data_IF_196219287729
#
_entry.id   IF_196219287729
#
_cell.length_a   1.000
_cell.length_b   1.000
_cell.length_c   1.000
_cell.angle_alpha   90.00
_cell.angle_beta   90.00
_cell.angle_gamma   90.00
#
_symmetry.space_group_name_H-M   'P 1'
#
loop_
_entity.id
_entity.type
_entity.pdbx_description
1 polymer ?
#
# COMPACT_ATOMS: atom_id res chain seq x y z
N UNK A 1 41.86 7.28 21.26
CA UNK A 1 40.87 7.62 21.22
C UNK A 1 40.19 8.31 19.42
N UNK A 2 39.78 7.26 18.61
CA UNK A 2 39.57 7.92 17.14
C UNK A 2 38.13 6.76 16.65
N UNK A 3 37.25 8.22 17.16
CA UNK A 3 35.92 7.71 16.62
C UNK A 3 35.90 7.45 15.01
N UNK A 4 36.54 6.51 14.03
CA UNK A 4 35.69 6.80 12.74
C UNK A 4 34.57 6.71 12.77
N UNK A 5 34.13 8.32 12.36
CA UNK A 5 32.95 8.76 11.56
C UNK A 5 33.19 7.53 11.00
N UNK A 6 32.13 6.68 10.67
CA UNK A 6 30.96 6.26 9.45
C UNK A 6 30.45 6.86 8.91
N UNK A 7 30.33 8.05 8.39
CA UNK A 7 29.43 8.26 7.35
C UNK A 7 28.50 7.19 6.85
N UNK A 8 27.11 7.24 7.03
CA UNK A 8 26.04 6.91 6.83
C UNK A 8 26.21 6.92 5.06
N UNK A 9 26.10 6.42 4.40
CA UNK A 9 26.46 6.29 2.68
C UNK A 9 25.33 7.18 2.52
N UNK A 10 26.07 8.06 1.84
CA UNK A 10 25.00 9.41 0.98
C UNK A 10 23.80 8.76 0.54
N UNK A 11 22.50 8.87 0.84
CA UNK A 11 21.42 7.82 0.60
C UNK A 11 21.42 8.52 -0.98
N UNK A 12 21.13 7.77 -2.07
CA UNK A 12 21.04 7.91 -3.54
C UNK A 12 20.07 8.43 -3.96
N UNK A 13 19.74 8.88 -4.94
CA UNK A 13 18.19 9.83 -5.26
C UNK A 13 17.27 8.10 -5.68
N UNK A 14 18.54 7.23 -6.18
CA UNK A 14 17.76 6.38 -6.67
C UNK A 14 17.47 5.04 -5.70
N UNK A 15 17.66 4.84 -4.18
CA UNK A 15 17.64 4.39 -3.05
C UNK A 15 16.14 5.11 -2.48
N UNK A 16 16.12 6.40 -2.48
CA UNK A 16 15.01 6.96 -2.16
C UNK A 16 13.94 7.28 -2.86
N UNK A 17 13.90 6.83 -4.90
CA UNK A 17 13.29 6.79 -5.68
C UNK A 17 12.64 5.50 -5.55
N UNK A 18 13.33 4.40 -4.96
CA UNK A 18 12.96 2.71 -5.20
C UNK A 18 11.80 2.59 -3.78
N UNK A 19 12.24 3.32 -2.50
CA UNK A 19 11.24 3.31 -1.79
C UNK A 19 10.35 4.16 -1.93
N UNK A 20 10.28 4.90 -2.41
CA UNK A 20 8.68 5.81 -2.18
C UNK A 20 8.46 4.92 -3.90
N UNK A 21 8.80 4.54 -4.53
CA UNK A 21 7.90 3.72 -5.49
C UNK A 21 7.18 2.53 -4.52
N UNK A 22 7.93 1.92 -4.06
CA UNK A 22 7.40 0.83 -3.07
C UNK A 22 6.14 0.77 -2.24
N UNK A 23 6.20 2.17 -1.62
CA UNK A 23 5.20 2.83 -1.00
C UNK A 23 4.08 3.10 -1.19
N UNK A 24 4.16 3.55 -2.91
CA UNK A 24 3.11 4.10 -4.42
C UNK A 24 2.72 3.14 -4.53
N UNK A 25 3.34 1.45 -4.34
CA UNK A 25 2.39 0.26 -4.42
C UNK A 25 1.81 -0.12 -3.23
N UNK A 26 1.97 0.00 -2.00
CA UNK A 26 1.69 -0.46 -1.08
C UNK A 26 -0.01 0.82 -0.81
N UNK A 27 -0.13 1.69 -1.20
CA UNK A 27 -0.99 2.61 -1.37
C UNK A 27 -0.67 3.53 -0.05
N UNK A 28 0.67 3.58 0.38
CA UNK A 28 1.22 4.68 1.28
C UNK A 28 1.37 5.81 0.87
N UNK A 29 0.62 7.01 0.36
CA UNK A 29 0.96 7.83 -0.44
C UNK A 29 1.53 8.85 0.46
N UNK A 30 1.37 9.10 1.85
CA UNK A 30 2.03 9.88 2.89
C UNK A 30 3.13 9.32 3.15
N UNK A 31 3.25 8.35 3.11
CA UNK A 31 4.82 7.67 3.35
C UNK A 31 5.61 7.93 1.48
N UNK A 32 4.92 7.74 0.47
CA UNK A 32 5.20 7.92 -0.68
C UNK A 32 5.94 9.37 -1.01
N UNK A 33 5.02 10.30 -0.27
CA UNK A 33 5.10 11.64 -0.68
C UNK A 33 6.78 11.91 -0.19
N UNK A 34 6.63 11.90 0.86
CA UNK A 34 8.04 12.19 1.84
C UNK A 34 9.37 11.25 1.09
N UNK A 35 8.97 10.09 0.75
CA UNK A 35 10.23 9.73 -0.16
C UNK A 35 11.14 10.37 -1.40
N UNK A 36 9.94 10.81 -2.10
CA UNK A 36 9.62 11.73 -2.86
C UNK A 36 10.88 13.19 -2.80
N UNK A 37 9.99 13.46 -1.63
CA UNK A 37 10.57 15.01 -1.52
C UNK A 37 12.23 14.98 -1.08
N UNK A 38 12.52 13.51 -0.06
CA UNK A 38 14.20 12.91 0.15
C UNK A 38 14.49 13.30 -0.72
N UNK A 39 13.67 12.40 -2.45
CA UNK A 39 14.83 12.15 -3.43
C UNK A 39 14.71 13.38 -4.46
N UNK A 40 14.21 14.47 -4.45
CA UNK A 40 14.11 15.35 -4.82
C UNK A 40 15.26 16.32 -4.29
N UNK A 41 15.37 16.18 -3.00
CA UNK A 41 16.92 17.37 -2.42
C UNK A 41 17.95 16.70 -2.70
N UNK A 42 18.25 15.38 -2.44
CA UNK A 42 19.63 14.88 -3.03
C UNK A 42 19.56 14.15 -4.70
N UNK A 43 19.03 14.89 -5.39
CA UNK A 43 18.97 14.75 -6.85
C UNK A 43 19.98 15.54 -7.70
N UNK A 44 21.01 15.43 -7.98
CA UNK A 44 21.87 15.92 -8.84
C UNK A 44 21.84 16.51 -10.10
N UNK A 45 20.68 15.53 -10.50
CA UNK A 45 20.20 15.76 -12.06
C UNK A 45 18.66 16.89 -12.15
N UNK A 46 19.02 17.31 -12.77
CA UNK A 46 17.69 18.72 -12.94
C UNK A 46 16.54 17.95 -13.11
N UNK A 47 16.66 16.73 -14.07
CA UNK A 47 15.50 16.09 -14.52
C UNK A 47 14.96 15.23 -13.51
N UNK A 48 15.82 14.79 -12.47
CA UNK A 48 15.30 13.37 -11.20
C UNK A 48 15.11 14.69 -10.18
N UNK A 49 15.35 15.63 -9.96
CA UNK A 49 14.65 16.52 -9.46
C UNK A 49 13.04 17.02 -9.47
N UNK A 50 13.04 17.42 -11.01
CA UNK A 50 11.66 17.74 -11.54
C UNK A 50 10.80 16.34 -11.25
N UNK A 51 11.59 15.50 -11.60
CA UNK A 51 10.16 14.27 -11.29
C UNK A 51 10.25 14.06 -9.64
N UNK A 52 10.81 13.97 -9.20
CA UNK A 52 10.54 13.45 -7.64
C UNK A 52 9.81 14.33 -6.99
N UNK A 53 10.09 15.69 -7.47
CA UNK A 53 9.09 16.89 -6.64
C UNK A 53 7.62 17.00 -7.51
N UNK A 54 7.48 16.32 -8.91
CA UNK A 54 6.37 16.31 -9.10
C UNK A 54 5.45 15.25 -8.79
N UNK A 55 6.01 14.16 -8.59
CA UNK A 55 5.48 12.85 -7.67
C UNK A 55 5.54 13.03 -6.89
N UNK A 56 6.43 13.87 -5.50
CA UNK A 56 5.71 14.13 -3.98
C UNK A 56 4.62 14.87 -4.15
N UNK A 57 4.19 15.82 -5.00
CA UNK A 57 2.97 16.84 -5.03
C UNK A 57 2.06 15.99 -5.58
N UNK A 58 2.11 14.95 -6.31
CA UNK A 58 1.12 13.86 -6.82
C UNK A 58 0.64 12.94 -5.64
N UNK A 59 1.86 12.38 -4.63
CA UNK A 59 1.04 11.51 -3.64
C UNK A 59 0.83 12.35 -2.55
N UNK A 60 1.28 13.76 -2.53
CA UNK A 60 0.47 14.90 -1.81
C UNK A 60 -0.92 14.88 -1.52
N UNK A 61 -0.93 14.94 -2.51
CA UNK A 61 -2.45 15.38 -3.17
C UNK A 61 -3.45 13.60 -3.18
N UNK A 62 -3.22 12.82 -3.57
CA UNK A 62 -4.07 11.39 -3.46
C UNK A 62 -3.90 10.94 -1.56
N UNK A 63 -2.85 11.55 -0.83
CA UNK A 63 -2.74 11.51 0.71
C UNK A 63 -3.91 12.60 1.04
N UNK A 64 -4.02 13.67 0.34
CA UNK A 64 -5.11 14.46 1.02
C UNK A 64 -6.69 14.40 0.83
N UNK A 65 -6.17 13.98 -0.70
CA UNK A 65 -7.80 13.59 -1.15
C UNK A 65 -8.64 12.08 -0.79
N UNK A 66 -8.19 11.62 0.53
CA UNK A 66 -8.60 9.90 0.86
C UNK A 66 -8.47 8.89 -0.18
N UNK A 67 -7.25 8.58 -0.61
CA UNK A 67 -6.60 7.57 -0.90
C UNK A 67 -5.70 7.09 0.34
N UNK A 68 -5.19 7.81 0.76
CA UNK A 68 -4.19 7.67 1.76
C UNK A 68 -4.79 7.45 3.07
N UNK A 69 -5.16 6.35 3.81
CA UNK A 69 -5.61 5.89 4.73
C UNK A 69 -6.72 6.45 5.93
N UNK A 70 -7.81 7.28 5.00
CA UNK A 70 -8.84 7.46 6.18
C UNK A 70 -9.37 6.11 6.36
N UNK A 71 -9.15 5.85 7.60
CA UNK A 71 -10.19 4.87 8.36
C UNK A 71 -11.28 4.29 7.89
N UNK A 72 -11.18 3.47 6.57
CA UNK A 72 -11.43 2.10 6.21
C UNK A 72 -10.60 0.87 6.84
N UNK A 73 -11.36 0.12 7.97
CA UNK A 73 -10.72 -0.93 8.44
C UNK A 73 -11.24 -1.75 6.98
N UNK A 74 -10.50 -1.94 6.37
CA UNK A 74 -10.63 -3.37 5.06
C UNK A 74 -10.32 -4.11 6.78
N UNK A 75 -11.38 -4.66 6.79
CA UNK A 75 -11.46 -6.15 7.46
C UNK A 75 -10.25 -6.79 7.38
N UNK A 76 -9.13 -7.20 8.32
CA UNK A 76 -8.30 -8.39 7.48
C UNK A 76 -9.48 -9.68 7.28
N UNK A 77 -9.13 -9.77 5.76
CA UNK A 77 -9.93 -10.96 5.40
C UNK A 77 -10.04 -12.17 6.02
N UNK A 78 -11.03 -12.44 6.77
CA UNK A 78 -11.28 -13.68 7.81
C UNK A 78 -11.03 -14.44 7.23
N UNK A 79 -10.20 -15.78 7.49
CA UNK A 79 -9.25 -16.41 6.33
C UNK A 79 -10.92 -17.70 7.24
N UNK A 80 -11.75 -17.19 7.79
CA UNK A 80 -12.80 -18.02 8.04
C UNK A 80 -13.76 -18.69 7.26
N UNK A 81 -14.14 -17.37 5.70
CA UNK A 81 -15.04 -17.10 5.03
C UNK A 81 -14.86 -18.05 4.31
N UNK A 82 -13.60 -18.77 4.20
CA UNK A 82 -13.32 -19.87 2.77
C UNK A 82 -13.99 -20.99 3.01
N UNK A 83 -14.11 -21.65 4.04
CA UNK A 83 -14.68 -23.11 4.33
C UNK A 83 -15.86 -22.82 4.37
N UNK A 84 -16.90 -22.28 4.59
CA UNK A 84 -18.20 -22.14 4.67
C UNK A 84 -19.20 -22.27 3.28
N UNK A 85 -18.46 -22.54 2.01
CA UNK A 85 -18.81 -22.48 0.40
C UNK A 85 -19.12 -24.15 0.25
N UNK A 86 -18.95 -25.00 1.06
CA UNK A 86 -19.56 -26.72 1.04
C UNK A 86 -20.81 -26.40 1.69
N UNK A 87 -21.78 -25.60 0.98
CA UNK A 87 -23.13 -25.85 1.57
C UNK A 87 -24.11 -27.30 0.26
N UNK A 88 -24.08 -27.81 1.58
CA UNK A 88 -25.27 -29.33 1.62
C UNK A 88 -26.66 -28.86 0.90
N UNK A 89 -26.87 -29.52 -0.18
CA UNK A 89 -28.53 -29.31 -0.09
C UNK A 89 -29.55 -30.36 0.48
N UNK A 90 -29.89 -29.71 1.73
CA UNK A 90 -31.00 -30.42 2.50
C UNK A 90 -32.12 -29.96 1.37
N UNK A 91 -32.78 -30.68 1.00
CA UNK A 91 -34.64 -30.41 0.69
C UNK A 91 -35.25 -31.10 0.71
N UNK A 92 -36.06 -31.63 2.01
CA UNK A 92 -36.87 -32.23 2.01
C UNK A 92 -38.53 -32.08 0.84
N UNK A 93 -39.19 -33.14 0.34
CA UNK A 93 -40.22 -33.03 -0.05
C UNK A 93 -40.60 -34.16 0.14
N UNK A 94 -41.58 -33.85 1.38
CA UNK A 94 -43.18 -35.14 2.18
C UNK A 94 -44.03 -35.11 1.31
N UNK A 95 -44.76 -36.17 0.38
CA UNK A 95 -45.81 -35.96 -0.19
C UNK A 95 -46.25 -37.50 0.57
N UNK A 96 -47.08 -37.43 1.53
CA UNK A 96 -48.35 -38.26 1.74
C UNK A 96 -48.81 -39.05 0.50
N UNK A 97 -49.14 -40.47 0.68
CA UNK A 97 -50.26 -40.97 -0.45
C UNK A 97 -50.16 -42.36 0.86
N UNK A 98 -51.97 -42.50 1.58
CA UNK A 98 -53.04 -43.52 1.84
C UNK A 98 -53.91 -43.39 0.01
N UNK A 99 -53.94 -44.91 0.28
CA UNK A 99 -55.50 -45.47 -0.21
C UNK A 99 -55.03 -47.06 0.01
N UNK A 100 -55.83 -47.69 0.76
CA UNK A 100 -56.33 -48.99 0.75
C UNK A 100 -55.79 -50.47 0.07
#
# INVERSE_FOLDING_TARGET
MSQRFNPEPPRHYAELAEIAALKEQSGDWRGASQYWRMAEDVARLPENRLWAGSRARYCGREAGQGLGYAGRSVSSPDLKSLTSTLISPKNARETVRDDE
#
